data_IF_263775442425
#
_entry.id   IF_263775442425
#
_cell.length_a   1.000
_cell.length_b   1.000
_cell.length_c   1.000
_cell.angle_alpha   90.00
_cell.angle_beta   90.00
_cell.angle_gamma   90.00
#
_symmetry.space_group_name_H-M   'P 1'
#
loop_
_entity.id
_entity.type
_entity.pdbx_description
1 polymer ?
#
# COMPACT_ATOMS: atom_id res chain seq x y z
N UNK A 1 -22.06 -4.28 3.96
CA UNK A 1 -20.96 -4.51 4.11
C UNK A 1 -20.10 -3.76 4.89
N UNK A 2 -19.32 -3.58 5.68
CA UNK A 2 -18.19 -2.80 6.16
C UNK A 2 -17.51 -2.24 5.59
N UNK A 3 -16.58 -1.08 5.27
CA UNK A 3 -15.42 -0.60 5.10
C UNK A 3 -14.66 -1.37 5.05
N UNK A 4 -14.24 -1.77 6.83
CA UNK A 4 -13.36 -2.92 6.81
C UNK A 4 -13.38 -4.34 6.37
N UNK A 5 -14.12 -4.68 5.57
CA UNK A 5 -14.23 -5.73 4.91
C UNK A 5 -14.34 -5.46 3.60
N UNK A 6 -14.52 -4.43 2.94
CA UNK A 6 -14.54 -3.85 1.76
C UNK A 6 -12.62 -3.60 1.12
N UNK A 7 -11.98 -3.15 2.59
CA UNK A 7 -10.74 -2.76 2.20
C UNK A 7 -10.03 -3.86 2.31
N UNK A 8 -10.27 -4.70 3.37
CA UNK A 8 -9.61 -6.29 3.59
C UNK A 8 -9.80 -6.88 2.24
N UNK A 9 -10.67 -7.11 1.59
CA UNK A 9 -11.08 -7.62 0.38
C UNK A 9 -9.78 -6.97 -0.81
N UNK A 10 -10.38 -5.73 -0.92
CA UNK A 10 -9.75 -5.08 -2.05
C UNK A 10 -7.97 -5.81 -1.84
N UNK A 11 -7.59 -5.11 -0.56
CA UNK A 11 -5.82 -5.56 -0.27
C UNK A 11 -6.00 -6.75 -0.61
N UNK A 12 -6.71 -7.83 -0.13
CA UNK A 12 -6.61 -9.39 -0.79
C UNK A 12 -6.29 -9.64 -2.31
N UNK A 13 -7.24 -8.79 -2.91
CA UNK A 13 -6.90 -8.97 -4.57
C UNK A 13 -5.56 -8.38 -4.76
N UNK A 14 -5.18 -6.76 -4.15
CA UNK A 14 -4.35 -6.32 -4.59
C UNK A 14 -3.24 -7.20 -4.60
N UNK A 15 -2.95 -7.65 -3.38
CA UNK A 15 -2.02 -9.30 -2.98
C UNK A 15 -1.65 -10.13 -4.19
N UNK A 16 -3.13 -10.70 -4.10
CA UNK A 16 -3.57 -12.12 -5.02
C UNK A 16 -2.87 -11.47 -6.60
N UNK A 17 -3.03 -10.16 -7.06
CA UNK A 17 -2.70 -9.66 -8.37
C UNK A 17 -1.32 -9.78 -8.63
N UNK A 18 -0.69 -9.33 -7.38
CA UNK A 18 0.84 -8.99 -7.14
C UNK A 18 1.42 -10.22 -7.25
N UNK A 19 0.73 -11.44 -6.58
CA UNK A 19 1.67 -12.74 -6.80
C UNK A 19 1.45 -13.33 -7.89
N UNK A 20 0.45 -13.01 -8.62
CA UNK A 20 0.33 -13.61 -9.82
C UNK A 20 0.85 -12.53 -11.30
N UNK A 21 1.80 -11.80 -10.97
CA UNK A 21 2.45 -11.26 -11.83
C UNK A 21 2.27 -10.35 -12.35
N UNK A 22 0.78 -9.96 -11.92
CA UNK A 22 -0.19 -8.59 -12.65
C UNK A 22 0.75 -7.02 -12.45
N UNK A 23 1.26 -6.32 -13.59
CA UNK A 23 2.18 -5.70 -13.31
C UNK A 23 1.32 -4.11 -12.15
N UNK A 24 1.94 -3.38 -11.60
CA UNK A 24 1.12 -2.64 -10.14
C UNK A 24 0.62 -1.76 -10.92
N UNK A 25 0.52 -1.13 -12.22
CA UNK A 25 -0.36 -0.19 -12.88
C UNK A 25 -1.70 -0.76 -13.13
N UNK A 26 -1.39 -1.80 -13.94
CA UNK A 26 -3.22 -2.50 -13.48
C UNK A 26 -4.08 -3.16 -12.17
N UNK A 27 -3.11 -2.60 -11.67
CA UNK A 27 -3.75 -3.42 -10.02
C UNK A 27 -3.86 -1.34 -9.24
N UNK A 28 -3.84 -0.39 -10.28
CA UNK A 28 -4.39 1.01 -9.55
C UNK A 28 -5.38 1.35 -9.25
N UNK A 29 -6.64 1.01 -9.75
CA UNK A 29 -7.76 0.66 -9.63
C UNK A 29 -8.42 0.15 -7.67
N UNK A 30 -7.47 -0.56 -7.62
CA UNK A 30 -7.52 -1.18 -6.42
C UNK A 30 -6.92 -0.57 -5.20
N UNK A 31 -5.64 -0.10 -5.63
CA UNK A 31 -5.33 1.02 -4.69
C UNK A 31 -6.22 2.56 -4.45
N UNK A 32 -6.70 2.98 -5.53
CA UNK A 32 -7.84 3.75 -5.54
C UNK A 32 -8.85 3.61 -4.67
N UNK A 33 -9.41 2.45 -4.89
CA UNK A 33 -10.60 1.88 -3.86
C UNK A 33 -10.56 1.64 -2.57
N UNK A 34 -9.18 1.13 -2.39
CA UNK A 34 -8.60 1.23 -0.73
C UNK A 34 -8.77 2.58 0.07
N UNK A 35 -8.07 3.85 -1.20
CA UNK A 35 -7.72 4.87 -0.42
C UNK A 35 -8.81 5.73 -0.25
N UNK A 36 -9.95 5.44 -1.20
CA UNK A 36 -11.64 5.81 -0.71
C UNK A 36 -12.53 5.47 0.00
N UNK A 37 -12.18 3.77 0.25
CA UNK A 37 -12.47 3.30 1.27
C UNK A 37 -12.48 3.35 2.53
N UNK A 38 -10.92 3.87 2.70
CA UNK A 38 -10.25 4.28 4.04
C UNK A 38 -10.65 6.00 4.59
N UNK A 39 -10.75 6.11 3.58
CA UNK A 39 -11.35 8.19 3.59
C UNK A 39 -12.11 8.14 4.12
N UNK A 40 -13.40 7.20 3.82
CA UNK A 40 -14.55 7.32 3.91
C UNK A 40 -15.18 6.41 4.95
N UNK A 41 -13.75 5.57 5.51
CA UNK A 41 -13.67 5.26 6.93
C UNK A 41 -13.56 6.94 8.14
N UNK A 42 -12.44 6.92 7.70
CA UNK A 42 -11.59 7.92 8.60
C UNK A 42 -12.71 9.30 8.49
N UNK A 43 -13.35 9.78 7.76
CA UNK A 43 -14.69 10.57 8.02
C UNK A 43 -15.79 10.49 8.62
N UNK A 44 -16.29 8.61 8.73
CA UNK A 44 -17.39 8.77 8.99
C UNK A 44 -18.90 8.13 8.09
N UNK A 45 -17.99 8.64 6.55
CA UNK A 45 -18.86 8.72 5.78
C UNK A 45 -19.25 7.64 4.78
N UNK A 46 -20.35 7.48 4.04
CA UNK A 46 -21.04 6.54 3.20
C UNK A 46 -20.71 6.97 2.18
N UNK A 47 -19.90 5.97 1.15
CA UNK A 47 -19.21 6.26 -0.35
C UNK A 47 -20.53 6.40 -0.90
N UNK A 48 -20.67 7.50 -1.51
CA UNK A 48 -22.29 8.16 -2.59
C UNK A 48 -21.92 7.10 -3.55
N UNK A 49 -23.67 6.84 -3.70
CA UNK A 49 -23.98 5.67 -4.77
C UNK A 49 -23.58 6.42 -6.01
N UNK A 50 -23.71 7.38 -6.36
CA UNK A 50 -23.41 8.39 -7.84
C UNK A 50 -21.69 7.73 -7.88
N UNK A 51 -20.98 6.92 -8.44
CA UNK A 51 -20.17 7.06 -9.19
C UNK A 51 -20.04 7.77 -10.43
N UNK A 52 -18.69 8.69 -10.32
CA UNK A 52 -18.55 9.54 -11.65
C UNK A 52 -18.89 10.77 -10.99
N UNK A 53 -18.84 11.62 -10.07
CA UNK A 53 -19.11 13.35 -9.79
C UNK A 53 -17.88 13.75 -10.26
N UNK A 54 -18.00 14.47 -11.25
CA UNK A 54 -16.78 15.28 -11.62
C UNK A 54 -15.48 16.15 -10.43
N UNK A 55 -14.75 15.39 -9.96
CA UNK A 55 -13.17 15.91 -9.65
C UNK A 55 -13.23 15.75 -7.89
N UNK A 56 -14.16 15.26 -7.66
CA UNK A 56 -14.20 15.08 -5.95
C UNK A 56 -14.61 13.54 -6.17
N UNK A 57 -14.21 12.28 -4.90
CA UNK A 57 -14.39 11.37 -4.40
C UNK A 57 -15.94 10.95 -3.53
N UNK A 58 -15.37 12.10 -2.78
CA UNK A 58 -16.56 11.66 -1.50
C UNK A 58 -17.41 12.80 -1.00
N UNK A 59 -18.26 12.64 -0.60
CA UNK A 59 -18.99 13.69 0.60
C UNK A 59 -18.83 13.61 1.66
N UNK A 60 -18.56 14.30 2.76
CA UNK A 60 -18.58 14.64 4.19
C UNK A 60 -19.69 14.56 4.81
N UNK A 61 -19.78 14.38 6.13
CA UNK A 61 -20.99 14.82 7.01
C UNK A 61 -21.70 16.14 6.79
N UNK A 62 -20.95 17.16 6.73
CA UNK A 62 -21.06 18.62 6.56
C UNK A 62 -21.28 18.73 4.83
N UNK A 63 -21.59 18.06 3.47
CA UNK A 63 -21.64 17.75 2.84
C UNK A 63 -20.36 18.73 1.69
N UNK A 64 -19.26 18.50 2.11
CA UNK A 64 -17.83 19.01 2.02
C UNK A 64 -17.49 18.17 0.95
N UNK A 65 -17.01 18.27 -0.52
CA UNK A 65 -16.54 17.76 -1.55
C UNK A 65 -15.02 16.92 -1.15
N UNK A 66 -14.96 16.11 -1.14
CA UNK A 66 -13.45 15.09 -0.85
C UNK A 66 -13.12 14.79 -2.19
N UNK A 67 -11.66 15.65 -2.43
CA UNK A 67 -11.19 14.47 -3.48
C UNK A 67 -9.69 13.27 -2.74
N UNK A 68 -10.06 12.29 -3.15
CA UNK A 68 -9.07 11.62 -2.40
C UNK A 68 -7.63 10.98 -3.56
N UNK A 69 -6.78 10.78 -3.52
CA UNK A 69 -5.33 10.81 -3.83
C UNK A 69 -4.64 9.66 -3.15
N UNK A 70 -4.58 8.48 -3.94
CA UNK A 70 -3.31 7.36 -3.13
C UNK A 70 -2.52 7.53 -4.18
N UNK A 71 -1.18 7.13 -3.11
CA UNK A 71 0.05 7.23 -3.27
C UNK A 71 0.90 5.98 -3.11
N UNK A 72 1.19 5.21 -3.78
CA UNK A 72 2.40 3.99 -2.93
C UNK A 72 3.60 4.30 -3.00
N UNK A 73 4.61 4.50 -3.63
CA UNK A 73 6.07 4.71 -3.73
C UNK A 73 6.13 6.38 -4.60
N UNK A 74 4.68 6.94 -4.80
CA UNK A 74 5.40 8.78 -5.21
C UNK A 74 5.93 9.33 -4.38
N UNK A 75 6.66 9.86 -4.57
CA UNK A 75 7.10 11.47 -3.90
C UNK A 75 6.19 12.78 -3.83
N UNK A 76 5.01 12.76 -4.68
CA UNK A 76 4.04 13.39 -4.68
C UNK A 76 2.86 13.66 -5.36
N UNK A 77 1.81 14.26 -5.02
CA UNK A 77 0.87 13.94 -5.88
C UNK A 77 0.61 15.07 -7.08
N UNK A 78 0.16 15.17 -8.17
CA UNK A 78 -0.53 16.16 -9.32
C UNK A 78 -1.84 15.77 -9.42
N UNK A 79 -2.45 17.62 -8.62
CA UNK A 79 -4.18 18.04 -9.42
C UNK A 79 -4.37 18.38 -10.31
N UNK A 80 -4.74 18.24 -11.20
CA UNK A 80 -5.34 19.33 -12.29
C UNK A 80 -6.06 20.39 -11.50
N UNK A 81 -5.45 21.75 -12.10
CA UNK A 81 -6.36 22.69 -11.57
C UNK A 81 -7.68 23.03 -12.25
N UNK A 82 -8.06 22.66 -12.98
CA UNK A 82 -9.79 22.25 -13.47
C UNK A 82 -10.22 21.63 -12.64
N UNK A 83 -9.96 20.98 -12.22
CA UNK A 83 -11.17 19.71 -11.02
C UNK A 83 -10.56 20.91 -9.38
N UNK A 84 -10.50 21.44 -9.22
CA UNK A 84 -10.04 22.36 -7.48
C UNK A 84 -10.96 23.36 -7.34
N UNK A 85 -11.94 23.82 -8.42
CA UNK A 85 -12.98 24.42 -7.97
C UNK A 85 -14.56 23.20 -7.58
N UNK A 86 -14.32 22.15 -7.93
CA UNK A 86 -15.04 20.99 -7.46
C UNK A 86 -14.71 20.15 -6.56
N UNK A 87 -13.75 20.88 -5.88
CA UNK A 87 -13.85 20.35 -4.38
C UNK A 87 -13.55 21.68 -3.40
N UNK A 88 -13.75 20.92 -2.02
CA UNK A 88 -13.66 21.59 -0.52
C UNK A 88 -12.14 21.25 -0.08
N UNK A 89 -11.99 20.15 -0.28
CA UNK A 89 -10.87 19.24 1.03
C UNK A 89 -9.84 18.05 0.09
N UNK A 90 -8.94 18.10 0.70
CA UNK A 90 -8.08 16.77 -0.65
C UNK A 90 -7.37 16.20 0.54
N UNK A 91 -7.28 14.82 0.18
CA UNK A 91 -7.01 14.03 1.71
C UNK A 91 -6.18 13.12 0.28
N UNK A 92 -4.97 13.03 0.77
CA UNK A 92 -3.82 12.04 0.50
C UNK A 92 -3.63 10.96 0.98
N UNK A 93 -3.43 9.62 0.91
CA UNK A 93 -3.30 8.41 1.36
C UNK A 93 -2.14 7.82 0.58
N UNK A 94 -1.09 7.59 2.03
CA UNK A 94 0.07 6.72 1.56
C UNK A 94 -0.11 4.94 2.08
N UNK A 95 -0.01 4.09 0.77
CA UNK A 95 -0.27 2.51 1.02
C UNK A 95 1.32 2.13 1.30
N UNK A 96 1.94 2.26 2.11
CA UNK A 96 2.96 1.42 2.36
C UNK A 96 3.03 -0.16 1.98
N UNK A 97 3.24 -0.70 0.63
CA UNK A 97 3.26 -1.99 -0.14
C UNK A 97 4.49 -2.58 0.00
N UNK A 98 5.42 -2.30 1.33
CA UNK A 98 6.73 -2.91 1.21
C UNK A 98 6.62 -4.14 2.50
N UNK A 99 5.33 -3.63 3.45
CA UNK A 99 5.22 -4.99 4.49
C UNK A 99 4.50 -6.24 3.87
N UNK A 100 4.26 -7.02 5.06
CA UNK A 100 3.25 -8.18 4.30
C UNK A 100 1.75 -8.00 4.46
N UNK A 101 1.77 -6.56 5.31
CA UNK A 101 0.19 -6.13 5.15
C UNK A 101 0.32 -4.69 4.44
N UNK A 102 -0.81 -4.43 3.58
CA UNK A 102 -0.76 -3.06 3.44
C UNK A 102 -1.13 -1.90 4.29
N UNK A 103 -0.17 -1.12 4.84
CA UNK A 103 0.09 -0.24 6.02
C UNK A 103 -1.19 1.21 4.68
N UNK A 104 -1.79 2.13 5.60
CA UNK A 104 -2.42 2.98 4.38
C UNK A 104 -2.55 4.06 5.97
N UNK A 105 -2.33 5.46 5.33
CA UNK A 105 -2.13 6.18 6.19
C UNK A 105 -2.45 7.34 5.76
N UNK A 106 -3.62 8.15 6.08
CA UNK A 106 -3.54 9.89 5.72
C UNK A 106 -1.75 10.68 5.94
N UNK A 107 -1.54 11.04 4.78
CA UNK A 107 -0.26 11.58 4.34
C UNK A 107 -0.43 13.12 4.67
N UNK A 108 -2.12 13.46 4.03
CA UNK A 108 -1.89 14.66 3.61
C UNK A 108 -3.82 15.18 3.84
N UNK A 109 -3.91 16.27 4.47
CA UNK A 109 -5.72 16.31 5.14
C UNK A 109 -5.50 18.23 5.16
N UNK A 110 -6.16 18.98 3.86
CA UNK A 110 -6.41 19.91 4.12
C UNK A 110 -7.37 20.66 3.02
N UNK A 111 -8.02 21.64 3.58
CA UNK A 111 -8.64 22.27 2.40
C UNK A 111 -7.57 22.78 0.97
N UNK A 112 -8.57 22.79 -0.43
CA UNK A 112 -8.19 23.95 -1.10
C UNK A 112 -7.36 25.04 -1.08
N UNK A 113 -8.10 25.53 -0.14
CA UNK A 113 -6.63 26.76 0.11
C UNK A 113 -5.25 26.70 0.80
N UNK A 114 -5.05 26.13 1.48
CA UNK A 114 -3.84 25.17 1.99
C UNK A 114 -3.22 24.31 0.76
N UNK A 115 -3.76 23.18 0.27
CA UNK A 115 -3.04 22.67 -1.05
C UNK A 115 -2.56 23.51 -1.65
N UNK A 116 -3.21 24.65 -1.87
CA UNK A 116 -2.41 25.41 -2.94
C UNK A 116 -1.31 26.33 -2.61
N UNK A 117 -1.38 26.77 -1.10
CA UNK A 117 -0.23 27.64 -0.38
C UNK A 117 1.03 26.44 -0.41
N UNK A 118 0.27 24.96 -0.09
CA UNK A 118 1.66 23.66 -0.32
C UNK A 118 2.15 23.31 -1.37
N UNK A 119 1.93 23.89 -2.74
CA UNK A 119 1.74 23.06 -3.79
C UNK A 119 3.26 23.83 -4.30
N UNK A 120 3.73 22.94 -5.23
CA UNK A 120 4.82 23.94 -6.45
C UNK A 120 3.50 25.22 -7.20
N UNK A 121 4.46 26.24 -7.75
CA UNK A 121 3.29 26.82 -8.76
C UNK A 121 3.06 26.08 -10.20
N UNK A 122 1.77 26.09 -10.59
CA UNK A 122 1.21 24.96 -11.76
C UNK A 122 2.05 25.23 -12.82
N UNK A 123 2.34 23.63 -13.43
CA UNK A 123 3.28 23.33 -14.18
C UNK A 123 2.23 22.79 -15.49
N UNK A 124 1.95 23.61 -16.68
CA UNK A 124 0.68 22.74 -17.49
C UNK A 124 -0.55 22.82 -17.38
N UNK A 125 -0.96 23.12 -16.22
CA UNK A 125 -2.56 23.41 -15.67
C UNK A 125 -2.66 21.76 -14.66
N UNK A 126 -1.09 21.77 -14.54
CA UNK A 126 -1.07 20.91 -13.15
C UNK A 126 -0.56 21.55 -11.59
N UNK A 127 -1.25 21.31 -10.43
CA UNK A 127 -0.44 21.38 -9.45
C UNK A 127 0.20 20.22 -8.64
N UNK A 128 1.62 20.74 -7.95
CA UNK A 128 2.31 19.08 -7.33
C UNK A 128 2.45 19.65 -6.32
N UNK A 129 2.05 18.51 -5.71
CA UNK A 129 2.42 18.49 -3.97
C UNK A 129 3.63 17.87 -3.71
N UNK A 130 4.29 17.86 -2.64
CA UNK A 130 5.77 17.33 -2.65
C UNK A 130 5.69 16.94 -1.30
N UNK A 131 6.69 15.72 -1.35
CA UNK A 131 6.92 15.27 0.03
C UNK A 131 7.12 15.90 1.34
N UNK A 132 7.79 17.14 1.15
CA UNK A 132 7.79 17.71 2.30
C UNK A 132 6.87 18.66 2.64
N UNK A 133 5.47 18.78 2.14
CA UNK A 133 4.46 19.01 3.00
C UNK A 133 3.45 17.75 3.15
N UNK A 134 4.01 16.49 3.20
CA UNK A 134 3.18 15.43 3.63
C UNK A 134 3.92 14.49 4.98
N UNK A 135 3.13 14.31 5.46
CA UNK A 135 3.58 13.67 6.97
C UNK A 135 3.82 12.38 6.21
N UNK A 136 4.68 11.15 6.57
CA UNK A 136 4.84 10.03 6.39
C UNK A 136 5.09 9.24 7.35
N UNK A 137 4.77 8.19 8.24
CA UNK A 137 4.81 7.48 9.11
C UNK A 137 6.59 7.15 9.50
N UNK A 138 6.94 7.35 9.86
CA UNK A 138 8.68 7.91 10.66
C UNK A 138 8.71 5.62 10.91
N UNK A 139 9.40 4.76 9.96
CA UNK A 139 9.61 3.82 10.20
C UNK A 139 10.23 3.56 11.60
N UNK A 140 10.21 3.40 12.93
CA UNK A 140 10.29 3.34 13.95
C UNK A 140 10.47 1.45 13.33
N UNK A 141 11.49 0.79 13.44
CA UNK A 141 11.56 -0.23 13.23
C UNK A 141 11.22 -0.73 14.64
N UNK A 142 9.81 -1.63 14.09
CA UNK A 142 9.03 -1.98 15.57
C UNK A 142 9.26 -3.58 15.29
N UNK A 143 9.74 -3.81 16.08
CA UNK A 143 9.37 -5.71 16.46
C UNK A 143 8.60 -5.74 16.87
N UNK A 144 7.26 -5.00 16.42
CA UNK A 144 6.34 -5.96 17.00
C UNK A 144 5.92 -7.42 15.86
N UNK A 145 5.99 -8.33 17.07
CA UNK A 145 5.60 -9.57 16.45
C UNK A 145 4.31 -9.15 15.91
N UNK A 146 4.43 -10.00 14.82
CA UNK A 146 3.52 -9.85 13.50
C UNK A 146 2.79 -11.20 13.95
N UNK A 147 1.57 -11.31 14.04
CA UNK A 147 0.92 -12.60 14.36
C UNK A 147 0.49 -12.91 12.82
N UNK A 148 1.73 -13.76 12.32
CA UNK A 148 1.89 -14.15 11.07
C UNK A 148 1.17 -15.48 10.91
N UNK A 149 0.26 -15.92 11.77
CA UNK A 149 0.18 -17.39 12.04
C UNK A 149 0.60 -18.55 12.48
N UNK A 150 -0.01 -19.68 12.24
CA UNK A 150 0.88 -20.79 12.62
C UNK A 150 1.89 -21.46 11.42
N UNK A 151 3.10 -21.81 11.71
CA UNK A 151 3.96 -22.07 10.59
C UNK A 151 3.82 -22.98 9.72
N UNK A 152 3.37 -22.89 8.93
CA UNK A 152 3.08 -24.15 7.92
C UNK A 152 3.85 -25.13 7.06
N UNK A 153 5.54 -24.43 6.89
CA UNK A 153 6.63 -24.74 6.13
C UNK A 153 7.49 -24.17 6.75
N UNK A 154 8.75 -25.00 6.77
CA UNK A 154 10.51 -24.03 6.91
C UNK A 154 11.15 -24.84 5.90
N UNK A 155 12.21 -23.58 5.53
CA UNK A 155 13.13 -23.87 4.99
C UNK A 155 14.24 -23.45 5.66
N UNK A 156 15.40 -24.46 5.85
CA UNK A 156 16.66 -24.16 7.14
C UNK A 156 17.83 -24.27 5.91
N UNK A 157 18.51 -22.83 5.61
CA UNK A 157 20.49 -23.26 5.13
C UNK A 157 21.02 -22.98 6.27
N UNK A 158 21.96 -23.56 6.33
CA UNK A 158 23.23 -22.65 7.98
C UNK A 158 22.44 -22.50 8.71
N UNK A 159 22.46 -21.12 9.26
CA UNK A 159 22.05 -21.01 10.53
C UNK A 159 20.83 -19.77 10.22
N UNK A 160 20.49 -19.72 9.39
CA UNK A 160 18.76 -19.32 8.43
C UNK A 160 17.80 -20.43 8.45
N UNK A 161 16.85 -20.04 9.43
CA UNK A 161 15.19 -20.50 9.07
C UNK A 161 14.52 -19.84 8.66
N UNK A 162 13.99 -19.93 7.37
CA UNK A 162 12.96 -19.11 6.59
C UNK A 162 11.86 -19.77 6.86
N UNK A 163 10.64 -19.52 7.70
CA UNK A 163 9.01 -20.07 7.98
C UNK A 163 7.95 -19.40 7.20
N UNK A 164 7.32 -20.25 6.35
CA UNK A 164 6.12 -19.93 5.64
C UNK A 164 4.85 -19.97 6.67
N UNK A 165 4.18 -19.14 6.40
CA UNK A 165 3.23 -19.10 7.65
C UNK A 165 1.67 -19.48 7.36
N UNK A 166 0.82 -20.06 8.21
CA UNK A 166 -0.74 -19.85 7.10
C UNK A 166 -1.35 -18.75 6.37
N UNK A 167 -1.28 -17.55 7.12
CA UNK A 167 -1.07 -16.32 6.01
C UNK A 167 -0.79 -15.61 5.00
N UNK A 168 1.01 -17.14 4.24
CA UNK A 168 1.23 -16.43 2.59
C UNK A 168 2.57 -15.27 3.54
N UNK A 169 2.73 -14.81 4.46
CA UNK A 169 3.83 -14.61 5.42
C UNK A 169 4.91 -15.31 5.61
N UNK A 170 6.47 -14.55 5.33
CA UNK A 170 7.52 -15.44 5.44
C UNK A 170 8.36 -14.28 6.37
N UNK A 171 8.92 -15.54 7.64
CA UNK A 171 9.61 -15.02 8.83
C UNK A 171 11.18 -15.30 8.72
N UNK A 172 12.13 -15.04 9.04
CA UNK A 172 13.48 -15.53 9.17
C UNK A 172 13.72 -15.63 10.74
N UNK A 173 14.75 -16.59 10.91
CA UNK A 173 15.68 -16.54 12.42
C UNK A 173 17.01 -16.86 12.10
N UNK A 174 17.92 -15.66 12.12
CA UNK A 174 19.59 -16.09 12.05
C UNK A 174 19.81 -16.22 13.56
N UNK A 175 20.24 -17.16 13.55
CA UNK A 175 20.88 -18.37 15.10
C UNK A 175 20.06 -17.98 15.95
N UNK A 176 18.98 -18.05 15.86
CA UNK A 176 17.61 -18.10 16.61
C UNK A 176 17.22 -16.54 16.89
N UNK A 177 17.52 -15.25 15.62
CA UNK A 177 17.18 -14.16 16.36
C UNK A 177 15.96 -13.78 15.45
N UNK A 178 15.00 -13.27 15.13
CA UNK A 178 14.02 -12.57 14.21
C UNK A 178 14.83 -12.06 13.32
N UNK A 179 14.75 -11.96 12.07
CA UNK A 179 15.16 -11.17 11.30
C UNK A 179 14.29 -10.51 9.53
N UNK A 180 14.10 -9.45 8.83
CA UNK A 180 13.92 -9.48 7.95
C UNK A 180 14.25 -10.60 7.09
N UNK A 181 12.95 -11.15 6.65
CA UNK A 181 13.50 -12.65 5.25
C UNK A 181 13.27 -12.12 3.86
N UNK A 182 13.52 -10.43 3.71
CA UNK A 182 13.67 -10.74 2.47
C UNK A 182 14.87 -10.62 1.97
N UNK A 183 15.84 -10.45 2.78
CA UNK A 183 17.21 -10.48 1.91
C UNK A 183 17.64 -12.02 1.75
N UNK A 184 17.57 -13.08 2.87
CA UNK A 184 17.36 -14.02 2.49
C UNK A 184 17.03 -15.00 1.70
N UNK A 185 15.69 -14.53 1.69
CA UNK A 185 14.87 -14.93 0.16
C UNK A 185 15.50 -14.83 -1.09
N UNK A 186 15.86 -13.22 -1.56
CA UNK A 186 16.75 -12.94 -2.59
C UNK A 186 17.96 -13.81 -2.68
N UNK A 187 18.86 -13.88 -1.76
CA UNK A 187 19.98 -14.86 -1.82
C UNK A 187 19.62 -16.39 -2.03
N UNK A 188 18.44 -16.44 -1.48
CA UNK A 188 17.99 -18.59 -1.73
C UNK A 188 17.64 -18.56 -3.02
N UNK A 189 16.56 -17.47 -3.79
CA UNK A 189 16.17 -17.41 -5.01
C UNK A 189 17.83 -17.46 -6.06
N UNK A 190 18.63 -16.60 -6.00
CA UNK A 190 19.72 -16.40 -6.97
C UNK A 190 20.34 -17.86 -6.62
N UNK A 191 20.42 -18.48 -5.65
CA UNK A 191 21.05 -19.59 -5.52
C UNK A 191 20.83 -20.70 -6.05
N UNK A 192 19.07 -20.60 -6.17
CA UNK A 192 18.51 -21.36 -6.89
C UNK A 192 18.36 -21.21 -8.11
N UNK A 193 18.88 -20.09 -9.14
CA UNK A 193 19.18 -19.95 -9.91
C UNK A 193 17.55 -19.61 -10.92
N UNK A 194 16.55 -19.07 -9.73
CA UNK A 194 15.40 -18.72 -10.56
C UNK A 194 15.12 -16.91 -10.59
N UNK A 195 14.20 -16.92 -11.48
CA UNK A 195 14.55 -15.37 -12.32
C UNK A 195 13.85 -14.28 -11.17
N UNK A 196 14.14 -13.00 -11.76
CA UNK A 196 13.54 -11.94 -11.01
C UNK A 196 11.97 -11.63 -11.25
N UNK A 197 10.98 -11.51 -10.41
CA UNK A 197 10.06 -11.26 -10.64
C UNK A 197 9.64 -9.50 -11.02
N UNK A 198 8.44 -8.73 -11.46
CA UNK A 198 8.27 -7.52 -11.52
C UNK A 198 8.10 -6.82 -10.31
N UNK A 199 7.70 -7.76 -9.17
CA UNK A 199 7.86 -6.81 -7.77
C UNK A 199 8.13 -8.48 -6.95
N UNK A 200 9.83 -8.17 -6.37
CA UNK A 200 10.55 -8.86 -5.58
C UNK A 200 10.21 -8.81 -4.04
N UNK A 201 8.67 -8.88 -3.81
CA UNK A 201 8.62 -8.65 -2.67
C UNK A 201 8.54 -10.01 -1.07
N UNK A 202 8.47 -10.06 -0.11
CA UNK A 202 9.38 -11.01 0.60
C UNK A 202 7.96 -12.08 0.67
N UNK A 203 6.85 -11.69 0.54
CA UNK A 203 5.92 -12.84 -0.31
C UNK A 203 5.82 -13.58 -1.65
N UNK A 204 6.22 -12.86 -2.11
CA UNK A 204 6.49 -13.65 -3.79
C UNK A 204 7.94 -14.65 -4.20
N UNK A 205 8.78 -13.70 -3.51
CA UNK A 205 9.89 -14.10 -2.89
C UNK A 205 9.93 -15.75 -2.57
N UNK A 206 9.30 -15.46 -1.11
CA UNK A 206 8.97 -17.00 -0.29
C UNK A 206 8.43 -17.80 -1.37
N UNK A 207 7.34 -17.06 -1.91
CA UNK A 207 6.25 -17.85 -2.65
C UNK A 207 7.36 -19.41 -3.66
N UNK A 208 8.06 -18.36 -4.37
CA UNK A 208 9.16 -18.50 -5.63
C UNK A 208 9.86 -19.85 -4.91
N UNK A 209 10.49 -19.51 -3.80
CA UNK A 209 11.73 -20.45 -3.18
C UNK A 209 10.90 -21.52 -3.22
N UNK A 210 9.78 -21.92 -1.57
CA UNK A 210 8.68 -22.44 -1.55
C UNK A 210 8.50 -23.35 -2.47
N UNK A 211 8.33 -22.93 -3.59
CA UNK A 211 7.87 -23.62 -4.34
C UNK A 211 8.65 -24.17 -5.26
N UNK A 212 9.71 -23.77 -5.54
CA UNK A 212 11.15 -24.40 -5.89
C UNK A 212 11.68 -25.46 -5.40
N UNK A 213 11.36 -25.45 -4.22
CA UNK A 213 12.05 -26.44 -2.87
C UNK A 213 11.06 -27.24 -2.56
N UNK A 214 9.74 -27.58 -3.08
CA UNK A 214 8.77 -28.24 -3.11
C UNK A 214 8.67 -28.19 -1.29
N UNK A 215 8.15 -27.10 -0.78
CA UNK A 215 7.74 -26.75 0.65
C UNK A 215 6.25 -25.87 0.51
#
# INVERSE_FOLDING_TARGET
MSYRTYIAISRAAYIAGIEAGIAPQELRAHTGVIGEAFVADYLGVKLTNENNQRGYDLIDEDGLRVSVKTITTSTGVSLKESTLDLVDRIIVVWLDTNEDEIGVHVAYDASVERFLADSAAPYRGSLRLGRGSMTFPNKQPSAQKFEVGDVIATHVEDNIVIRKHTSGSFTALVGGEPMPARQYLLEIRNALGLPDKATNTTRSLGAQVFGALGK
#
